data_IF_117047985327
#
_entry.id   IF_117047985327
#
_cell.length_a   1.000
_cell.length_b   1.000
_cell.length_c   1.000
_cell.angle_alpha   90.00
_cell.angle_beta   90.00
_cell.angle_gamma   90.00
#
_symmetry.space_group_name_H-M   'P 1'
#
loop_
_entity.id
_entity.type
_entity.pdbx_description
1 polymer ?
#
# COMPACT_ATOMS: atom_id res chain seq x y z
N UNK A 1 -45.43 49.22 -25.07
CA UNK A 1 -45.88 49.20 -23.83
C UNK A 1 -44.00 49.34 -23.00
N UNK A 2 -43.85 49.96 -22.48
CA UNK A 2 -42.24 50.39 -22.02
C UNK A 2 -42.52 49.33 -20.83
N UNK A 3 -41.53 48.56 -20.46
CA UNK A 3 -40.93 48.25 -18.68
C UNK A 3 -39.45 48.18 -18.97
N UNK A 4 -38.83 49.64 -19.32
CA UNK A 4 -37.40 50.05 -18.53
C UNK A 4 -37.91 50.87 -17.17
N UNK A 5 -37.22 50.89 -16.15
CA UNK A 5 -36.79 51.79 -15.24
C UNK A 5 -37.68 51.60 -13.96
N UNK A 6 -37.39 50.76 -13.07
CA UNK A 6 -37.38 50.66 -11.47
C UNK A 6 -36.09 51.03 -11.30
N UNK A 7 -35.15 51.76 -11.05
CA UNK A 7 -34.73 52.55 -9.95
C UNK A 7 -33.82 52.16 -8.67
N UNK A 8 -32.65 51.91 -8.72
CA UNK A 8 -32.02 52.93 -8.01
C UNK A 8 -32.32 53.06 -6.81
N UNK A 9 -32.00 52.44 -5.47
CA UNK A 9 -32.00 52.98 -4.33
C UNK A 9 -30.97 51.47 -3.90
N UNK A 10 -30.07 51.31 -3.07
CA UNK A 10 -29.91 51.87 -1.87
C UNK A 10 -27.86 51.78 -2.52
N UNK A 11 -27.02 53.32 -1.47
CA UNK A 11 -25.76 53.71 -1.46
C UNK A 11 -25.19 52.56 -0.40
N UNK A 12 -23.70 52.56 -0.20
CA UNK A 12 -23.05 52.57 0.48
C UNK A 12 -23.41 51.84 1.74
N UNK A 13 -22.73 51.14 1.85
CA UNK A 13 -21.65 50.54 3.54
C UNK A 13 -20.40 49.57 3.52
N UNK A 14 -19.31 50.79 3.30
CA UNK A 14 -17.98 50.46 3.61
C UNK A 14 -17.96 50.06 4.87
N UNK A 15 -17.65 49.03 5.32
CA UNK A 15 -16.74 48.61 6.75
C UNK A 15 -15.84 47.98 6.23
N UNK A 16 -14.45 48.19 6.97
CA UNK A 16 -12.97 47.71 6.75
C UNK A 16 -13.52 46.70 7.93
N UNK A 17 -12.90 45.11 7.33
CA UNK A 17 -12.50 44.15 8.17
C UNK A 17 -11.09 43.76 7.90
N UNK A 18 -10.14 44.71 8.38
CA UNK A 18 -9.15 43.89 8.91
C UNK A 18 -8.81 43.41 10.04
N UNK A 19 -8.83 42.18 9.83
CA UNK A 19 -7.84 41.11 11.11
C UNK A 19 -7.21 40.55 10.16
N UNK A 20 -5.81 40.78 10.87
CA UNK A 20 -4.71 39.75 10.73
C UNK A 20 -4.84 38.48 11.33
N UNK A 21 -4.16 37.96 10.39
CA UNK A 21 -3.41 36.70 10.94
C UNK A 21 -2.38 35.93 10.27
N UNK A 22 -1.15 35.88 11.22
CA UNK A 22 0.43 35.96 10.98
C UNK A 22 0.38 34.87 10.27
N UNK A 23 0.58 34.03 9.02
CA UNK A 23 1.38 32.51 8.45
C UNK A 23 2.52 32.71 8.91
N UNK A 24 2.53 31.93 10.28
CA UNK A 24 4.00 31.20 10.77
C UNK A 24 4.57 30.71 9.37
N UNK A 25 5.86 30.76 9.19
CA UNK A 25 6.35 30.27 8.48
C UNK A 25 6.84 28.83 9.01
N UNK A 26 6.42 28.19 8.71
CA UNK A 26 6.24 26.20 8.70
C UNK A 26 7.12 25.97 7.56
N UNK A 27 8.65 25.99 8.42
CA UNK A 27 9.51 25.44 7.95
C UNK A 27 9.40 23.98 7.02
N UNK A 28 8.80 23.89 5.75
CA UNK A 28 8.96 22.58 5.04
C UNK A 28 10.17 22.04 5.38
N UNK A 29 10.06 21.27 6.20
CA UNK A 29 11.62 19.81 6.25
C UNK A 29 11.26 19.38 4.87
N UNK A 30 12.57 19.79 4.13
CA UNK A 30 13.05 18.93 3.13
C UNK A 30 13.16 17.56 3.21
N UNK A 31 12.49 16.89 3.00
CA UNK A 31 12.42 15.37 3.63
C UNK A 31 13.50 15.10 1.68
N UNK A 32 14.54 15.46 1.92
CA UNK A 32 15.56 15.12 0.69
C UNK A 32 15.84 13.70 0.93
N UNK A 33 14.98 12.37 0.66
CA UNK A 33 15.19 11.19 0.79
C UNK A 33 14.34 10.87 -0.55
N UNK A 34 14.66 9.72 -0.66
CA UNK A 34 14.16 9.08 -1.71
C UNK A 34 12.46 8.28 -1.09
N UNK A 35 11.62 9.39 -0.61
CA UNK A 35 10.57 9.50 0.12
C UNK A 35 9.59 8.97 -0.88
N UNK A 36 8.17 7.85 -0.36
CA UNK A 36 7.17 7.82 -0.93
C UNK A 36 6.71 9.06 -1.25
N UNK A 37 6.56 9.12 -2.45
CA UNK A 37 5.47 10.30 -3.11
C UNK A 37 4.27 10.20 -3.45
N UNK A 38 3.85 9.75 -2.19
CA UNK A 38 1.99 9.88 -2.27
C UNK A 38 1.56 10.89 -3.18
N UNK A 39 2.02 11.92 -3.59
CA UNK A 39 1.35 12.95 -4.43
C UNK A 39 1.22 12.83 -6.30
N UNK A 40 2.24 11.80 -6.30
CA UNK A 40 2.06 11.77 -7.52
C UNK A 40 1.37 10.92 -8.48
N UNK A 41 0.56 10.77 -9.72
CA UNK A 41 -0.44 9.80 -10.23
C UNK A 41 0.33 8.97 -9.93
N UNK A 42 -0.14 7.61 -10.40
CA UNK A 42 0.54 6.43 -10.62
C UNK A 42 -0.43 5.30 -11.39
N UNK A 43 0.65 4.69 -11.99
CA UNK A 43 -0.20 4.18 -13.15
C UNK A 43 -0.95 2.90 -12.31
N UNK A 44 -2.16 2.30 -12.61
CA UNK A 44 -2.91 1.18 -12.57
C UNK A 44 -2.49 0.00 -12.75
N UNK A 45 -2.02 -1.32 -12.37
CA UNK A 45 -1.70 -2.40 -12.46
C UNK A 45 -3.33 -3.01 -12.70
N UNK A 46 -3.20 -3.69 -14.23
CA UNK A 46 -5.10 -4.09 -14.26
C UNK A 46 -4.68 -5.62 -13.65
N UNK A 47 -5.79 -5.95 -12.61
CA UNK A 47 -5.99 -7.38 -12.37
C UNK A 47 -6.51 -8.40 -13.26
N UNK A 48 -5.58 -9.05 -13.38
CA UNK A 48 -5.99 -10.17 -14.13
C UNK A 48 -6.95 -10.95 -13.67
N UNK A 49 -6.71 -11.47 -12.69
CA UNK A 49 -7.93 -12.37 -11.55
C UNK A 49 -8.08 -11.38 -10.57
N UNK A 50 -8.71 -12.82 -9.98
CA UNK A 50 -9.22 -12.40 -8.23
C UNK A 50 -8.55 -13.38 -7.44
N UNK A 51 -8.33 -13.33 -6.30
CA UNK A 51 -8.08 -14.31 -5.04
C UNK A 51 -8.45 -15.10 -5.14
N UNK A 52 -9.90 -15.60 -5.59
CA UNK A 52 -10.67 -16.92 -5.71
C UNK A 52 -10.23 -18.19 -6.73
N UNK A 53 -10.23 -17.40 -7.57
CA UNK A 53 -9.49 -18.20 -8.68
C UNK A 53 -7.63 -18.75 -8.46
N UNK A 54 -7.28 -17.76 -7.85
CA UNK A 54 -5.77 -17.89 -7.58
C UNK A 54 -5.40 -18.51 -5.85
N UNK A 55 -6.52 -19.13 -5.29
CA UNK A 55 -6.69 -19.64 -4.38
C UNK A 55 -6.61 -21.54 -4.55
N UNK A 56 -6.81 -21.29 -5.83
CA UNK A 56 -7.15 -23.16 -6.19
C UNK A 56 -5.73 -23.07 -6.91
N UNK A 57 -4.88 -22.62 -7.06
CA UNK A 57 -3.97 -23.18 -7.91
C UNK A 57 -2.90 -23.48 -7.00
N UNK A 58 -2.47 -24.55 -7.56
CA UNK A 58 -0.95 -24.96 -7.03
C UNK A 58 0.23 -24.35 -7.47
N UNK A 59 1.23 -24.61 -6.63
CA UNK A 59 2.40 -24.44 -7.03
C UNK A 59 2.79 -24.11 -8.29
N UNK A 60 3.07 -25.57 -9.15
CA UNK A 60 3.27 -25.35 -10.66
C UNK A 60 2.35 -24.39 -12.02
N UNK A 61 1.25 -24.24 -11.24
CA UNK A 61 -0.40 -23.86 -12.05
C UNK A 61 0.20 -21.99 -11.62
N UNK A 62 0.74 -22.04 -10.87
CA UNK A 62 0.83 -20.25 -10.34
C UNK A 62 2.44 -20.35 -11.47
N UNK A 63 3.13 -21.19 -11.18
CA UNK A 63 4.84 -20.82 -11.88
C UNK A 63 4.36 -21.14 -13.64
N UNK A 64 3.57 -21.44 -13.70
CA UNK A 64 2.74 -21.91 -15.57
C UNK A 64 2.57 -20.48 -15.73
N UNK A 65 1.55 -19.66 -14.95
CA UNK A 65 0.80 -18.52 -15.56
C UNK A 65 1.87 -17.05 -15.47
N UNK A 66 2.89 -17.22 -14.13
CA UNK A 66 3.83 -16.40 -14.15
C UNK A 66 5.01 -16.61 -15.03
N UNK A 67 4.85 -17.26 -15.68
CA UNK A 67 5.94 -17.96 -16.76
C UNK A 67 5.10 -17.62 -18.21
N UNK A 68 3.97 -17.43 -18.36
CA UNK A 68 3.19 -16.71 -19.26
C UNK A 68 3.41 -15.28 -19.87
N UNK A 69 3.62 -14.60 -18.58
CA UNK A 69 3.97 -13.07 -18.49
C UNK A 69 5.14 -12.87 -18.46
N UNK A 70 6.11 -13.62 -17.92
CA UNK A 70 7.51 -13.00 -18.07
C UNK A 70 7.82 -13.61 -19.67
N UNK A 71 7.16 -14.43 -20.33
CA UNK A 71 7.49 -14.62 -21.60
C UNK A 71 6.78 -13.37 -22.47
N UNK A 72 5.79 -12.93 -22.31
CA UNK A 72 5.11 -11.46 -22.59
C UNK A 72 6.03 -10.38 -22.45
N UNK A 73 6.62 -10.00 -21.08
CA UNK A 73 7.50 -9.29 -21.17
C UNK A 73 8.82 -9.46 -22.27
N UNK A 74 9.35 -10.86 -22.33
CA UNK A 74 10.52 -10.98 -22.76
C UNK A 74 10.34 -11.06 -24.23
N UNK A 75 9.20 -10.91 -25.30
CA UNK A 75 8.69 -10.96 -26.46
C UNK A 75 8.74 -9.67 -26.56
N UNK A 76 7.82 -8.72 -25.94
CA UNK A 76 7.72 -7.38 -26.25
C UNK A 76 8.05 -6.41 -25.26
N UNK A 77 9.07 -6.30 -24.66
CA UNK A 77 9.36 -5.87 -23.71
C UNK A 77 8.30 -4.92 -22.74
N UNK A 78 7.14 -5.61 -22.72
CA UNK A 78 6.02 -5.04 -22.20
C UNK A 78 6.41 -4.92 -20.43
N UNK A 79 7.06 -3.91 -19.87
CA UNK A 79 6.80 -4.05 -18.17
C UNK A 79 5.88 -3.85 -17.44
N UNK A 80 4.08 -4.22 -18.56
CA UNK A 80 3.26 -3.97 -18.11
C UNK A 80 2.83 -5.50 -17.19
N UNK A 81 3.52 -6.45 -18.04
CA UNK A 81 2.96 -7.94 -18.13
C UNK A 81 4.08 -8.34 -16.78
N UNK A 82 4.78 -7.49 -16.65
CA UNK A 82 5.93 -7.76 -15.41
C UNK A 82 4.93 -7.57 -13.93
N UNK A 83 4.31 -6.34 -14.44
CA UNK A 83 3.35 -5.76 -13.12
C UNK A 83 2.24 -6.65 -12.97
N UNK A 84 1.55 -7.10 -13.78
CA UNK A 84 0.48 -7.97 -13.91
C UNK A 84 0.82 -9.17 -13.00
N UNK A 85 2.01 -9.86 -13.89
CA UNK A 85 2.89 -10.74 -13.09
C UNK A 85 3.18 -10.53 -11.51
N UNK A 86 3.66 -9.42 -11.09
CA UNK A 86 3.66 -9.18 -9.69
C UNK A 86 2.47 -9.26 -8.79
N UNK A 87 1.26 -8.07 -9.54
CA UNK A 87 0.10 -8.19 -8.77
C UNK A 87 -0.86 -9.60 -8.83
N UNK A 88 -0.69 -10.61 -9.91
CA UNK A 88 -0.83 -12.48 -9.51
C UNK A 88 -0.63 -13.08 -8.31
N UNK A 89 0.81 -12.65 -8.19
CA UNK A 89 1.72 -13.83 -6.85
C UNK A 89 1.27 -12.80 -6.02
N UNK A 90 1.26 -11.53 -5.71
CA UNK A 90 0.61 -11.32 -4.42
C UNK A 90 -0.84 -11.00 -5.01
N UNK A 91 -1.65 -11.38 -5.09
CA UNK A 91 -2.64 -11.92 -5.19
C UNK A 91 -3.28 -12.58 -4.62
N UNK A 92 -2.33 -13.80 -4.60
CA UNK A 92 -2.94 -15.36 -3.75
C UNK A 92 -2.87 -15.29 -2.60
N UNK A 93 -3.61 -15.86 -1.93
CA UNK A 93 -3.42 -15.80 -0.48
C UNK A 93 -2.57 -17.16 0.00
N UNK A 94 -1.80 -16.87 0.85
CA UNK A 94 0.01 -17.60 0.98
C UNK A 94 -0.40 -18.32 2.55
N UNK A 95 -1.20 -19.31 2.26
CA UNK A 95 -1.35 -20.29 3.70
C UNK A 95 -0.17 -21.06 3.47
N UNK A 96 0.63 -21.77 2.37
CA UNK A 96 1.49 -22.90 1.69
C UNK A 96 2.62 -22.05 1.42
N UNK A 97 3.09 -20.61 1.70
CA UNK A 97 4.28 -20.20 1.44
C UNK A 97 4.94 -20.03 -0.27
N UNK A 98 3.93 -20.63 -1.06
CA UNK A 98 3.59 -20.67 -2.41
C UNK A 98 4.19 -19.17 -2.85
N UNK A 99 4.12 -18.01 -2.05
CA UNK A 99 4.32 -16.40 -2.86
C UNK A 99 5.61 -16.20 -2.33
N UNK A 100 6.37 -16.47 -1.47
CA UNK A 100 7.73 -16.36 -1.21
C UNK A 100 8.60 -17.21 -2.04
N UNK A 101 7.99 -18.47 -2.63
CA UNK A 101 8.98 -19.37 -3.68
C UNK A 101 8.82 -18.89 -4.76
N UNK A 102 7.57 -17.89 -5.29
CA UNK A 102 7.44 -17.31 -6.69
C UNK A 102 7.71 -15.77 -6.85
N UNK A 103 7.96 -15.39 -5.67
CA UNK A 103 7.88 -13.61 -6.04
C UNK A 103 9.06 -13.50 -6.58
N UNK A 104 10.19 -14.27 -6.31
CA UNK A 104 11.62 -14.32 -6.63
C UNK A 104 12.14 -13.83 -8.33
N UNK A 105 11.09 -15.08 -8.79
CA UNK A 105 10.96 -14.98 -10.66
C UNK A 105 10.13 -13.86 -11.02
N UNK A 106 9.54 -12.91 -10.43
CA UNK A 106 9.37 -11.62 -10.86
C UNK A 106 9.86 -10.21 -10.36
N UNK A 107 9.96 -10.34 -9.16
CA UNK A 107 10.51 -8.98 -8.12
C UNK A 107 12.29 -9.27 -9.31
N UNK A 108 13.21 -9.72 -9.68
CA UNK A 108 14.34 -10.06 -9.66
C UNK A 108 14.56 -9.10 -11.04
N UNK A 109 13.42 -9.57 -12.40
CA UNK A 109 13.64 -8.73 -13.49
C UNK A 109 12.95 -7.50 -13.26
N UNK A 110 11.99 -7.03 -12.40
CA UNK A 110 11.67 -5.87 -11.65
C UNK A 110 12.59 -4.77 -10.88
N UNK A 111 13.28 -5.30 -10.66
CA UNK A 111 14.36 -5.01 -9.94
C UNK A 111 15.96 -4.46 -10.81
N UNK A 112 15.96 -5.50 -11.91
CA UNK A 112 16.76 -5.09 -12.94
C UNK A 112 16.33 -4.19 -13.67
N UNK A 113 15.16 -3.70 -13.85
CA UNK A 113 14.68 -2.55 -14.88
C UNK A 113 14.29 -1.63 -14.08
N UNK A 114 14.62 -1.25 -12.40
CA UNK A 114 14.12 -0.46 -12.11
C UNK A 114 12.60 -0.04 -11.44
N UNK A 115 12.05 -1.02 -11.42
CA UNK A 115 10.46 -0.92 -11.58
C UNK A 115 9.44 -1.61 -10.04
N UNK A 116 10.51 -2.26 -9.50
CA UNK A 116 9.77 -2.83 -8.13
C UNK A 116 9.23 -1.85 -7.27
N UNK A 117 10.46 -1.34 -6.63
CA UNK A 117 9.73 -0.03 -5.22
C UNK A 117 8.64 0.49 -6.49
N UNK A 118 8.84 1.14 -7.98
CA UNK A 118 7.46 2.10 -7.88
C UNK A 118 6.45 0.60 -8.80
N UNK A 119 6.11 -0.09 -9.14
CA UNK A 119 5.34 -1.16 -9.01
C UNK A 119 4.42 -1.75 -7.67
N UNK A 120 5.01 -1.58 -6.49
CA UNK A 120 4.86 -1.92 -5.07
C UNK A 120 4.22 -0.64 -4.99
N UNK A 121 4.23 0.09 -4.87
CA UNK A 121 4.11 1.41 -4.34
C UNK A 121 2.77 1.67 -5.22
N UNK A 122 2.44 1.16 -6.11
CA UNK A 122 1.49 1.27 -7.13
C UNK A 122 0.45 0.07 -6.89
N UNK A 123 0.62 -0.75 -6.41
CA UNK A 123 -0.07 -1.87 -6.08
C UNK A 123 -1.13 -1.91 -4.43
N UNK A 124 0.03 -0.86 -3.88
CA UNK A 124 -0.39 -0.07 -2.02
C UNK A 124 -1.51 0.52 -2.22
N UNK A 125 -1.20 1.40 -3.18
CA UNK A 125 -1.91 2.42 -3.17
C UNK A 125 -3.09 2.10 -3.49
N UNK A 126 -3.22 1.19 -5.05
CA UNK A 126 -4.60 1.05 -5.81
C UNK A 126 -5.54 0.11 -4.77
N UNK A 127 -4.66 -0.91 -3.52
CA UNK A 127 -5.38 -1.90 -2.60
C UNK A 127 -6.02 -0.90 -1.48
N UNK A 128 -5.24 0.33 -0.99
CA UNK A 128 -5.73 1.19 -0.59
C UNK A 128 -6.82 2.22 -0.47
N UNK A 129 -6.77 2.42 -1.46
CA UNK A 129 -7.79 2.90 -2.86
C UNK A 129 -9.52 2.22 -3.18
N UNK A 130 -8.91 1.14 -3.15
CA UNK A 130 -9.88 0.00 -3.29
C UNK A 130 -10.63 -0.21 -2.21
N UNK A 131 -10.09 -0.18 -0.73
CA UNK A 131 -10.57 -0.82 0.24
C UNK A 131 -11.44 0.45 0.86
N UNK A 132 -10.96 1.35 0.59
CA UNK A 132 -11.39 2.68 1.06
C UNK A 132 -13.20 3.08 0.06
N UNK A 133 -13.07 2.66 -0.84
CA UNK A 133 -14.39 2.73 -1.73
C UNK A 133 -15.42 1.58 -1.89
N UNK A 134 -16.15 2.16 -1.00
CA UNK A 134 -17.57 1.45 -1.13
C UNK A 134 -17.97 1.43 -1.87
N UNK A 135 -17.96 1.77 -3.33
CA UNK A 135 -18.56 1.03 -4.14
C UNK A 135 -17.67 -0.15 -5.28
N UNK A 136 -16.52 -0.53 -4.67
CA UNK A 136 -15.98 -1.77 -4.70
C UNK A 136 -16.56 -3.00 -4.99
N UNK A 137 -16.27 -4.09 -5.51
CA UNK A 137 -16.73 -5.02 -4.87
C UNK A 137 -16.29 -6.03 -3.93
N UNK A 138 -16.74 -6.93 -3.73
CA UNK A 138 -16.60 -7.83 -2.10
C UNK A 138 -14.91 -8.34 -2.29
N UNK A 139 -15.07 -8.86 -4.09
CA UNK A 139 -14.62 -9.42 -4.40
C UNK A 139 -12.73 -8.89 -4.45
N UNK A 140 -12.96 -7.61 -5.15
CA UNK A 140 -11.89 -6.93 -5.45
C UNK A 140 -11.12 -6.23 -4.05
N UNK A 141 -12.50 -6.03 -2.76
CA UNK A 141 -11.89 -5.76 -1.73
C UNK A 141 -10.61 -7.14 -1.02
N UNK A 142 -11.17 -7.86 -1.19
CA UNK A 142 -10.73 -8.85 -0.43
C UNK A 142 -9.12 -9.20 -1.14
N UNK A 143 -9.21 -9.57 -2.58
CA UNK A 143 -8.49 -9.11 -3.43
C UNK A 143 -7.20 -8.16 -2.97
N UNK A 144 -7.86 -7.09 -3.06
CA UNK A 144 -6.65 -5.41 -2.95
C UNK A 144 -6.40 -5.95 -1.12
N UNK A 145 -6.95 -6.13 -0.13
CA UNK A 145 -6.93 -6.89 1.57
C UNK A 145 -5.45 -7.84 0.90
N UNK A 146 -5.75 -9.14 0.12
CA UNK A 146 -4.71 -9.98 -0.04
C UNK A 146 -3.40 -9.68 -0.44
N UNK A 147 -3.32 -8.94 -1.05
CA UNK A 147 -2.26 -7.85 -2.08
C UNK A 147 -1.36 -7.07 -1.12
N UNK A 148 -2.53 -6.11 -0.47
CA UNK A 148 -1.11 -5.91 1.05
C UNK A 148 -0.76 -6.20 1.94
N UNK A 149 -1.31 -7.90 2.78
CA UNK A 149 -1.13 -8.61 3.03
C UNK A 149 -0.02 -9.60 2.87
N UNK A 150 0.49 -10.03 1.61
CA UNK A 150 1.49 -10.48 1.00
C UNK A 150 2.52 -9.55 1.16
N UNK A 151 2.55 -8.22 0.66
CA UNK A 151 3.84 -7.09 0.69
C UNK A 151 3.94 -6.83 1.86
N UNK A 152 2.99 -6.77 3.60
CA UNK A 152 3.63 -6.73 4.61
C UNK A 152 3.97 -7.61 5.23
N UNK A 153 3.72 -8.68 5.02
CA UNK A 153 4.47 -10.32 4.74
C UNK A 153 6.24 -10.23 4.46
N UNK A 154 6.16 -10.06 3.41
CA UNK A 154 7.07 -9.47 1.87
C UNK A 154 8.34 -8.52 2.99
N UNK A 155 7.90 -7.68 3.66
CA UNK A 155 8.57 -6.35 4.31
C UNK A 155 9.08 -6.64 5.83
N UNK A 156 7.60 -7.19 6.09
CA UNK A 156 7.98 -7.59 7.76
C UNK A 156 9.65 -8.15 8.29
N UNK A 157 10.49 -9.12 7.62
CA UNK A 157 11.71 -9.65 8.37
C UNK A 157 12.52 -8.02 7.92
N UNK A 158 12.70 -7.23 6.84
CA UNK A 158 13.52 -6.14 6.87
C UNK A 158 12.90 -5.06 8.05
N UNK A 159 11.70 -4.44 7.82
CA UNK A 159 11.26 -3.40 8.61
C UNK A 159 12.06 -3.79 10.24
N UNK A 160 11.82 -5.45 10.79
CA UNK A 160 11.85 -5.41 11.96
C UNK A 160 13.57 -5.05 12.50
N UNK A 161 14.43 -5.37 11.22
CA UNK A 161 15.78 -5.52 11.21
C UNK A 161 15.96 -3.88 11.70
N UNK A 162 15.17 -2.79 10.33
CA UNK A 162 15.87 -1.76 10.12
C UNK A 162 15.43 -0.65 11.01
N UNK A 163 15.21 -1.14 12.36
CA UNK A 163 14.52 -0.35 13.72
C UNK A 163 15.21 1.29 13.93
N UNK A 164 16.45 1.47 13.03
CA UNK A 164 16.85 2.74 13.11
C UNK A 164 17.20 2.81 12.11
N UNK A 165 16.98 2.72 11.02
CA UNK A 165 17.37 3.81 9.63
C UNK A 165 16.14 2.95 8.52
N UNK A 166 15.00 4.21 8.78
CA UNK A 166 14.06 4.30 8.01
C UNK A 166 14.47 3.70 6.84
N UNK A 167 13.46 3.01 5.92
CA UNK A 167 14.12 2.90 4.56
C UNK A 167 12.32 2.47 3.51
N UNK A 168 12.30 2.32 2.05
CA UNK A 168 11.50 2.10 1.72
C UNK A 168 10.17 1.24 2.18
N UNK A 169 11.19 -0.15 2.61
CA UNK A 169 9.76 -0.81 2.71
C UNK A 169 8.99 -0.71 4.36
N UNK A 170 10.23 0.21 5.17
CA UNK A 170 9.48 1.05 6.42
C UNK A 170 7.98 1.80 6.12
N UNK A 171 8.16 3.00 5.12
CA UNK A 171 7.34 3.62 4.35
C UNK A 171 6.27 3.09 4.21
N UNK A 172 6.07 2.22 3.29
CA UNK A 172 5.01 1.32 2.69
C UNK A 172 4.27 0.78 4.28
N UNK A 173 4.80 0.23 4.69
CA UNK A 173 4.38 -0.23 6.45
C UNK A 173 3.77 0.52 7.19
N UNK A 174 4.28 1.68 7.47
CA UNK A 174 3.54 2.70 8.18
C UNK A 174 2.57 3.82 7.44
N UNK A 175 2.58 3.42 6.29
CA UNK A 175 1.31 4.23 5.22
C UNK A 175 0.27 3.10 5.63
N UNK A 176 0.44 1.89 5.10
CA UNK A 176 -0.59 1.15 5.12
C UNK A 176 -1.21 0.92 6.90
N UNK A 177 -0.31 1.11 7.78
CA UNK A 177 -0.58 1.05 9.59
C UNK A 177 -1.35 2.19 9.45
N UNK A 178 -0.94 3.63 8.75
CA UNK A 178 -1.95 4.64 9.10
C UNK A 178 -3.04 5.03 7.88
N UNK A 179 -3.31 4.09 7.17
CA UNK A 179 -4.76 4.23 6.39
C UNK A 179 -5.36 4.08 6.75
N UNK A 180 -6.11 3.28 8.06
CA UNK A 180 -6.75 3.44 8.85
C UNK A 180 -7.94 2.39 7.78
N UNK A 181 -7.97 0.94 7.34
CA UNK A 181 -8.12 0.29 6.29
C UNK A 181 -9.31 -0.22 6.89
N UNK A 182 -10.25 -0.76 6.26
CA UNK A 182 -11.34 -1.69 7.28
C UNK A 182 -12.33 -2.55 5.69
N UNK A 183 -12.40 -3.57 5.89
CA UNK A 183 -13.43 -4.21 4.98
C UNK A 183 -15.00 -3.80 5.23
N UNK A 184 -15.41 -3.57 4.34
CA UNK A 184 -17.02 -3.88 4.36
C UNK A 184 -17.54 -5.30 5.01
N UNK A 185 -19.05 -5.01 5.53
CA UNK A 185 -19.34 -5.98 5.85
C UNK A 185 -19.93 -7.14 5.27
N UNK A 186 -19.21 -7.25 3.70
CA UNK A 186 -19.89 -8.28 2.61
C UNK A 186 -18.34 -8.73 2.23
N UNK A 187 -17.33 -7.89 2.25
CA UNK A 187 -16.06 -8.41 2.16
C UNK A 187 -15.54 -8.85 3.28
N UNK A 188 -15.82 -8.57 4.49
CA UNK A 188 -15.44 -9.42 5.83
C UNK A 188 -16.25 -10.74 5.84
N UNK A 189 -17.32 -10.81 5.60
CA UNK A 189 -17.83 -12.12 5.32
C UNK A 189 -17.70 -12.60 4.03
N UNK A 190 -17.54 -12.40 3.27
CA UNK A 190 -16.71 -13.32 1.98
C UNK A 190 -15.11 -13.84 2.47
N UNK A 191 -14.37 -12.97 3.20
CA UNK A 191 -13.23 -12.91 3.63
C UNK A 191 -13.19 -14.52 4.68
N UNK A 192 -13.84 -14.42 5.74
CA UNK A 192 -14.11 -14.86 6.60
C UNK A 192 -14.78 -16.36 5.87
N UNK A 193 -15.85 -16.98 4.88
CA UNK A 193 -15.95 -17.59 4.15
C UNK A 193 -14.85 -18.38 3.32
N UNK A 194 -14.16 -17.89 2.58
CA UNK A 194 -12.76 -18.22 1.78
C UNK A 194 -12.44 -19.04 2.42
N UNK A 195 -11.47 -17.59 3.12
CA UNK A 195 -10.24 -17.61 3.50
C UNK A 195 -9.73 -17.70 4.77
N UNK A 196 -11.33 -18.27 6.07
CA UNK A 196 -11.07 -19.13 6.96
C UNK A 196 -10.55 -18.55 7.93
N UNK A 197 -9.66 -17.11 7.39
CA UNK A 197 -8.81 -16.68 8.44
C UNK A 197 -9.62 -15.31 9.62
N UNK A 198 -8.83 -14.94 10.50
CA UNK A 198 -9.21 -13.98 11.21
C UNK A 198 -9.51 -12.83 10.59
N UNK A 199 -10.52 -11.96 10.94
CA UNK A 199 -11.01 -10.72 9.91
C UNK A 199 -9.94 -9.51 10.54
N UNK A 200 -8.87 -9.25 10.54
CA UNK A 200 -7.87 -8.55 10.81
C UNK A 200 -7.48 -7.74 9.51
N UNK A 201 -7.91 -6.78 9.16
CA UNK A 201 -7.27 -5.85 8.26
C UNK A 201 -5.90 -5.95 8.25
N UNK A 202 -5.63 -5.21 6.64
CA UNK A 202 -3.86 -4.69 6.41
C UNK A 202 -3.46 -3.75 7.44
N UNK A 203 -4.49 -2.61 7.46
CA UNK A 203 -3.73 -2.06 8.89
C UNK A 203 -3.69 -2.26 10.04
N UNK A 204 -4.63 -2.89 10.64
CA UNK A 204 -4.33 -4.26 11.72
C UNK A 204 -3.11 -5.34 11.95
N UNK A 205 -2.89 -5.43 10.75
CA UNK A 205 -1.57 -6.43 11.10
C UNK A 205 0.09 -5.50 10.97
N UNK A 206 -0.30 -4.57 9.72
CA UNK A 206 0.63 -3.56 10.16
C UNK A 206 1.06 -2.65 11.21
N UNK A 207 0.40 -2.16 12.20
CA UNK A 207 0.03 -2.08 13.60
C UNK A 207 0.44 -2.52 14.33
N UNK A 208 0.20 -4.29 14.65
CA UNK A 208 1.10 -5.30 14.80
C UNK A 208 2.43 -5.67 15.13
N UNK A 209 2.99 -5.28 13.67
CA UNK A 209 4.66 -5.03 13.52
C UNK A 209 5.10 -4.06 13.89
N UNK A 210 4.11 -2.64 13.65
CA UNK A 210 5.05 -1.80 14.48
C UNK A 210 5.47 -1.96 15.96
N UNK A 211 4.37 -2.21 16.41
CA UNK A 211 4.36 -2.64 17.96
C UNK A 211 5.39 -3.82 18.47
N UNK A 212 5.86 -4.66 17.08
CA UNK A 212 6.45 -5.80 17.37
C UNK A 212 7.87 -5.02 17.21
N UNK A 213 8.29 -4.46 16.32
CA UNK A 213 9.69 -3.58 16.06
C UNK A 213 10.13 -2.90 17.32
N UNK A 214 9.31 -1.88 17.93
CA UNK A 214 9.46 -1.03 19.25
C UNK A 214 10.10 -2.02 20.38
N UNK A 215 9.42 -3.20 20.33
CA UNK A 215 10.09 -4.37 21.84
C UNK A 215 11.05 -5.25 21.44
N UNK A 216 11.56 -4.84 19.88
CA UNK A 216 12.88 -5.39 20.12
C UNK A 216 13.57 -3.87 20.11
N UNK A 217 13.76 -2.99 19.69
CA UNK A 217 14.97 -1.98 19.50
C UNK A 217 14.77 -1.82 21.16
N UNK A 218 13.54 -1.62 22.16
CA UNK A 218 13.80 -1.88 23.65
C UNK A 218 14.42 -2.73 24.32
N UNK A 219 14.87 -4.30 23.46
CA UNK A 219 15.24 -5.51 23.85
C UNK A 219 16.39 -4.96 23.73
N UNK A 220 17.23 -4.29 22.25
CA UNK A 220 18.40 -4.31 22.22
C UNK A 220 18.99 -3.39 23.04
N UNK A 221 18.32 -1.87 23.35
CA UNK A 221 19.13 -1.17 23.67
C UNK A 221 19.31 -1.22 25.32
N UNK A 222 18.42 -2.04 26.06
CA UNK A 222 18.72 -3.11 27.02
C UNK A 222 19.77 -3.92 27.25
N UNK A 223 19.89 -4.47 26.16
CA UNK A 223 21.36 -5.56 25.96
C UNK A 223 22.54 -4.51 25.73
N UNK A 224 22.69 -3.06 25.13
CA UNK A 224 23.78 -2.64 25.14
C UNK A 224 24.05 -1.91 26.47
N UNK A 225 23.22 -1.39 27.27
CA UNK A 225 23.30 -0.39 28.23
C UNK A 225 23.96 -1.93 29.42
N UNK A 226 23.27 -2.84 29.41
CA UNK A 226 24.06 -3.94 29.99
C UNK A 226 25.43 -4.28 29.58
N UNK A 227 25.90 -4.01 28.65
CA UNK A 227 27.40 -4.60 28.10
C UNK A 227 28.33 -3.41 28.47
N UNK A 228 27.71 -2.50 28.34
CA UNK A 228 28.41 -1.12 28.95
C UNK A 228 28.87 -0.81 30.46
N UNK A 229 27.61 -1.44 31.50
CA UNK A 229 28.17 -1.76 32.50
C UNK A 229 28.83 -2.50 33.33
N UNK A 230 28.80 -3.98 31.88
CA UNK A 230 29.95 -4.90 32.69
C UNK A 230 31.57 -4.61 32.45
N UNK A 231 32.17 -3.46 31.59
CA UNK A 231 33.32 -2.79 31.11
C UNK A 231 33.52 -1.94 32.30
#
# INVERSE_FOLDING_TARGET
MNLQNIIKTARLFSIIFALTLASCGGSTVRQDGPGLDLSKDFERVQAPMTYKSLATLDLDQMNDLIQVKLNEYTKQNNLQALREAAMIVLARPDDDGTVEKILSSVRNPLEEEGQWQPTVEALVRQGVETLQNREASQTDQVTSGVILENIIAEFKPVYIKQYQTGGFETNIINFIADSNLAYSKNASKERGLYLMRNNLNPSQIAKKIAISREKYAEKDQKNEAKEKNKK
#
